data_IF_407355353816
#
_entry.id   IF_407355353816
#
_cell.length_a   1.000
_cell.length_b   1.000
_cell.length_c   1.000
_cell.angle_alpha   90.00
_cell.angle_beta   90.00
_cell.angle_gamma   90.00
#
_symmetry.space_group_name_H-M   'P 1'
#
loop_
_entity.id
_entity.type
_entity.pdbx_description
1 polymer ?
#
# COMPACT_ATOMS: atom_id res chain seq x y z
N UNK A 1 -1.66 18.27 0.77
CA UNK A 1 -0.61 17.36 1.24
C UNK A 1 0.59 18.44 1.41
N UNK A 2 1.52 17.39 2.35
CA UNK A 2 3.02 17.71 2.41
C UNK A 2 3.23 16.49 2.76
N UNK A 3 5.09 16.55 2.30
CA UNK A 3 6.11 15.20 2.15
C UNK A 3 7.27 16.29 2.53
N UNK A 4 8.43 15.50 3.60
CA UNK A 4 9.45 15.84 3.55
C UNK A 4 10.29 14.66 3.08
N UNK A 5 11.43 14.80 2.97
CA UNK A 5 12.33 13.84 2.47
C UNK A 5 13.83 13.84 3.42
N UNK A 6 14.65 13.21 3.77
CA UNK A 6 15.82 13.33 4.17
C UNK A 6 17.10 11.98 3.77
N UNK A 7 17.76 12.37 3.03
CA UNK A 7 18.75 11.24 2.67
C UNK A 7 20.21 11.72 3.21
N UNK A 8 21.26 11.19 3.70
CA UNK A 8 22.02 11.39 4.25
C UNK A 8 23.10 9.74 4.26
N UNK A 9 24.16 9.03 3.55
CA UNK A 9 25.10 8.37 3.73
C UNK A 9 24.33 7.00 3.40
N UNK A 10 24.24 5.82 5.09
CA UNK A 10 23.17 4.71 4.41
C UNK A 10 21.73 5.05 4.73
N UNK A 11 21.13 6.06 4.87
CA UNK A 11 19.48 6.80 5.63
C UNK A 11 19.46 7.13 4.63
N UNK A 12 17.83 7.03 4.33
CA UNK A 12 16.94 7.52 3.37
C UNK A 12 15.63 7.34 4.81
N UNK A 13 15.34 8.91 4.58
CA UNK A 13 13.72 8.81 5.38
C UNK A 13 13.05 10.13 4.68
N UNK A 14 11.62 9.43 5.02
CA UNK A 14 10.23 10.32 4.57
C UNK A 14 9.23 10.16 5.42
N UNK A 15 8.59 11.17 5.66
CA UNK A 15 7.30 11.95 6.50
C UNK A 15 6.20 12.25 5.41
N UNK A 16 5.34 12.20 5.21
CA UNK A 16 4.29 12.69 4.90
C UNK A 16 2.91 12.71 5.38
N UNK A 17 2.26 14.00 4.85
CA UNK A 17 0.65 14.12 5.97
C UNK A 17 -0.36 14.70 4.77
N UNK A 18 -1.27 13.80 4.59
CA UNK A 18 -2.41 14.10 3.57
C UNK A 18 -3.43 14.41 4.21
N UNK A 19 -4.51 15.67 3.73
CA UNK A 19 -5.72 15.59 4.55
C UNK A 19 -6.38 15.93 2.90
N UNK A 20 -7.71 15.09 2.90
CA UNK A 20 -9.04 15.09 2.19
C UNK A 20 -9.88 15.33 2.88
N UNK A 21 -10.91 16.24 2.66
CA UNK A 21 -12.00 16.36 2.49
C UNK A 21 -13.34 16.20 1.41
N UNK A 22 -14.17 15.62 1.42
CA UNK A 22 -15.48 15.52 0.43
C UNK A 22 -16.22 16.00 1.29
N UNK A 23 -17.27 16.70 0.29
CA UNK A 23 -18.12 17.72 0.60
C UNK A 23 -19.37 17.08 -0.36
N UNK A 24 -18.98 15.98 -0.77
CA UNK A 24 -19.65 15.59 -2.11
C UNK A 24 -20.96 15.30 -1.69
N UNK A 25 -22.59 15.61 -2.23
CA UNK A 25 -24.07 14.99 -1.93
C UNK A 25 -23.74 13.66 -2.39
N UNK A 26 -23.91 12.70 -1.83
CA UNK A 26 -23.74 11.46 -1.97
C UNK A 26 -25.66 11.85 -2.46
N UNK A 27 -25.47 11.18 -4.10
CA UNK A 27 -26.63 11.51 -4.64
C UNK A 27 -27.25 10.13 -5.37
N UNK A 28 -26.56 9.02 -4.00
CA UNK A 28 -27.84 7.43 -4.12
C UNK A 28 -28.63 7.98 -3.21
N UNK A 29 -29.82 8.73 -4.16
CA UNK A 29 -31.57 8.88 -3.69
C UNK A 29 -32.77 7.67 -4.14
N UNK A 30 -33.01 7.12 -3.33
CA UNK A 30 -34.45 7.05 -3.86
C UNK A 30 -35.51 7.86 -4.57
N UNK A 31 -36.00 7.53 -5.58
CA UNK A 31 -36.56 8.58 -6.07
C UNK A 31 -37.87 9.13 -4.42
N UNK A 32 -37.65 10.31 -4.41
CA UNK A 32 -38.17 11.27 -3.49
C UNK A 32 -37.37 11.57 -2.58
N UNK A 33 -36.50 11.04 -2.23
CA UNK A 33 -35.93 11.56 -0.62
C UNK A 33 -34.60 12.64 -1.01
N UNK A 34 -35.07 14.04 -0.69
CA UNK A 34 -33.88 14.73 -0.47
C UNK A 34 -32.52 14.22 -0.73
N UNK A 35 -30.89 14.59 -1.69
CA UNK A 35 -29.71 14.19 -1.18
C UNK A 35 -29.39 14.94 0.17
N UNK A 36 -28.48 13.85 0.74
CA UNK A 36 -27.97 13.94 2.17
C UNK A 36 -26.89 14.55 1.87
N UNK A 37 -26.44 15.86 2.52
CA UNK A 37 -25.05 15.89 2.68
C UNK A 37 -24.03 15.06 3.73
N UNK A 38 -23.17 13.93 2.96
CA UNK A 38 -22.14 13.36 4.22
C UNK A 38 -20.86 14.05 3.56
N UNK A 39 -20.65 14.83 5.06
CA UNK A 39 -18.98 15.12 5.20
C UNK A 39 -18.42 14.10 5.30
N UNK A 40 -17.41 14.00 4.49
CA UNK A 40 -16.71 12.96 4.93
C UNK A 40 -14.90 13.84 4.56
N UNK A 41 -13.96 13.27 6.20
CA UNK A 41 -12.67 13.73 6.08
C UNK A 41 -11.56 12.42 6.34
N UNK A 42 -10.64 12.87 5.40
CA UNK A 42 -9.71 11.42 6.18
C UNK A 42 -7.98 12.66 6.15
N UNK A 43 -7.53 11.94 7.37
CA UNK A 43 -6.30 12.40 7.46
C UNK A 43 -5.37 11.30 7.73
N UNK A 44 -4.42 11.23 6.87
CA UNK A 44 -3.37 10.27 7.27
C UNK A 44 -1.83 11.07 7.72
N UNK A 45 -0.98 10.30 8.17
CA UNK A 45 0.34 10.89 8.61
C UNK A 45 1.05 9.01 8.50
N UNK A 46 2.18 9.60 7.51
CA UNK A 46 3.28 8.13 6.80
C UNK A 46 4.32 8.71 7.42
N UNK A 47 5.54 8.07 8.42
CA UNK A 47 6.98 7.75 7.78
C UNK A 47 7.38 6.31 7.56
N UNK A 48 8.46 7.16 6.45
CA UNK A 48 9.20 5.62 6.37
C UNK A 48 10.26 5.83 6.58
N UNK A 49 11.36 4.97 6.62
CA UNK A 49 12.23 4.71 6.83
C UNK A 49 13.40 3.91 5.89
N UNK A 50 14.85 4.08 5.29
CA UNK A 50 15.56 2.76 4.84
C UNK A 50 16.51 3.09 5.38
N UNK A 51 17.67 1.59 5.45
CA UNK A 51 18.91 1.82 6.09
C UNK A 51 20.05 0.34 5.10
N UNK A 52 20.74 1.37 4.18
CA UNK A 52 21.90 0.67 3.60
C UNK A 52 22.36 -0.19 4.59
N UNK A 53 22.24 -1.23 4.76
CA UNK A 53 22.86 -2.39 6.22
C UNK A 53 24.53 -2.62 5.12
N UNK A 54 24.58 -3.38 3.88
CA UNK A 54 25.52 -3.69 3.17
C UNK A 54 25.12 -2.69 1.98
N UNK A 55 26.41 -3.29 1.05
CA UNK A 55 26.39 -2.80 -0.33
C UNK A 55 24.89 -3.67 -1.25
N UNK A 56 25.23 -4.89 -0.93
CA UNK A 56 23.94 -5.87 -1.25
C UNK A 56 22.61 -6.06 -0.25
N UNK A 57 22.29 -5.26 0.92
CA UNK A 57 21.57 -5.09 2.05
C UNK A 57 20.95 -4.05 2.12
N UNK A 58 19.76 -4.31 1.79
CA UNK A 58 18.74 -2.55 1.85
C UNK A 58 17.71 -3.38 2.80
N UNK A 59 17.45 -2.36 4.18
CA UNK A 59 16.05 -2.61 4.65
C UNK A 59 15.33 -1.43 5.11
N UNK A 60 14.46 -1.63 5.19
CA UNK A 60 12.78 -0.48 5.18
C UNK A 60 11.97 -1.05 6.19
N UNK A 61 11.60 -0.03 6.76
CA UNK A 61 10.22 -0.07 7.51
C UNK A 61 9.63 1.08 7.67
N UNK A 62 8.19 1.14 7.91
CA UNK A 62 7.48 2.36 7.18
C UNK A 62 6.06 1.92 8.84
N UNK A 63 5.52 3.30 9.09
CA UNK A 63 4.52 3.63 9.89
C UNK A 63 3.62 4.16 9.21
N UNK A 64 1.96 4.04 9.15
CA UNK A 64 0.81 4.72 9.15
C UNK A 64 0.08 4.85 9.85
N UNK A 65 -0.40 6.20 10.14
CA UNK A 65 -1.68 6.13 10.71
C UNK A 65 -3.01 7.11 10.17
N UNK A 66 -3.75 6.58 9.79
CA UNK A 66 -5.26 7.45 9.12
C UNK A 66 -6.38 6.97 9.89
N UNK A 67 -7.22 8.41 9.93
CA UNK A 67 -8.04 8.40 10.21
C UNK A 67 -8.95 8.60 9.12
N UNK A 68 -10.12 8.56 9.11
CA UNK A 68 -11.15 8.72 8.51
C UNK A 68 -12.77 8.93 9.54
N UNK A 69 -13.34 10.08 8.94
CA UNK A 69 -14.47 10.69 9.93
C UNK A 69 -15.26 10.69 8.84
N UNK A 70 -16.47 10.34 9.00
CA UNK A 70 -17.56 10.58 8.34
C UNK A 70 -18.74 10.52 9.62
N UNK A 71 -20.52 11.30 8.98
CA UNK A 71 -21.48 11.90 9.61
C UNK A 71 -21.88 10.30 10.86
N UNK A 72 -21.43 9.06 10.35
CA UNK A 72 -21.69 7.65 10.92
C UNK A 72 -20.55 6.84 11.00
N UNK A 73 -19.89 7.60 11.32
CA UNK A 73 -18.22 6.35 11.42
C UNK A 73 -16.99 7.06 11.85
N UNK A 74 -16.61 7.02 12.20
CA UNK A 74 -15.18 7.16 12.80
C UNK A 74 -13.91 5.95 12.78
N UNK A 75 -13.69 5.90 11.86
CA UNK A 75 -12.51 4.58 11.77
C UNK A 75 -11.09 4.82 11.34
N UNK A 76 -10.83 4.27 12.51
CA UNK A 76 -8.82 4.59 12.58
C UNK A 76 -8.31 3.38 11.60
N UNK A 77 -7.52 3.36 11.08
CA UNK A 77 -6.37 2.27 10.49
C UNK A 77 -5.00 2.51 11.16
N UNK A 78 -4.62 2.11 11.12
CA UNK A 78 -2.76 1.44 11.23
C UNK A 78 -2.56 0.52 10.48
N UNK A 79 -0.64 1.15 9.69
CA UNK A 79 -0.01 0.21 8.91
C UNK A 79 1.26 -0.41 9.62
N UNK A 80 1.71 -1.13 9.53
CA UNK A 80 2.90 -1.18 10.07
C UNK A 80 3.54 -2.07 8.53
N UNK A 81 4.81 -1.69 8.15
CA UNK A 81 5.62 -2.26 7.13
C UNK A 81 6.66 -2.37 7.01
N UNK A 82 7.77 -3.91 7.05
CA UNK A 82 8.96 -4.02 6.82
C UNK A 82 9.43 -4.48 5.65
N UNK A 83 10.59 -4.04 4.48
CA UNK A 83 10.70 -4.66 3.46
C UNK A 83 12.30 -4.86 3.30
N UNK A 84 12.77 -5.78 2.76
CA UNK A 84 14.04 -6.22 2.35
C UNK A 84 14.26 -6.19 1.01
N UNK A 85 15.46 -5.77 0.22
CA UNK A 85 16.17 -6.07 -0.59
C UNK A 85 17.19 -6.61 -0.35
N UNK A 86 18.04 -7.91 -1.11
CA UNK A 86 19.08 -8.64 -1.19
C UNK A 86 20.04 -8.65 -2.83
N UNK A 87 21.08 -8.10 -2.95
CA UNK A 87 21.44 -8.47 -4.31
C UNK A 87 22.13 -9.93 -4.14
N UNK A 88 21.71 -10.67 -4.92
CA UNK A 88 22.18 -11.93 -4.79
C UNK A 88 23.63 -11.58 -6.11
N UNK A 89 23.47 -11.05 -7.05
CA UNK A 89 24.41 -10.51 -8.32
C UNK A 89 24.55 -9.13 -8.40
N UNK A 90 25.11 -8.94 -9.18
CA UNK A 90 25.31 -7.48 -9.82
C UNK A 90 24.21 -7.03 -10.59
N UNK A 91 23.48 -8.34 -10.97
CA UNK A 91 22.54 -7.93 -12.12
C UNK A 91 21.15 -8.53 -11.85
N UNK A 92 21.27 -9.11 -10.00
CA UNK A 92 19.69 -9.86 -9.87
C UNK A 92 19.75 -9.74 -8.14
N UNK A 93 18.77 -8.77 -8.06
CA UNK A 93 17.85 -8.70 -6.96
C UNK A 93 16.81 -9.29 -5.97
N UNK A 94 16.97 -9.93 -4.90
CA UNK A 94 15.34 -10.65 -4.40
C UNK A 94 14.96 -9.56 -3.37
N UNK A 95 13.35 -9.45 -3.58
CA UNK A 95 13.04 -8.31 -2.68
C UNK A 95 11.97 -9.26 -0.85
N UNK A 96 12.01 -8.72 -0.55
CA UNK A 96 10.72 -9.62 0.27
C UNK A 96 10.01 -8.22 1.45
N UNK A 97 8.45 -8.45 1.71
CA UNK A 97 7.48 -7.04 2.29
C UNK A 97 6.92 -8.17 3.08
N UNK A 98 6.73 -7.23 4.16
CA UNK A 98 5.37 -7.94 4.93
C UNK A 98 4.64 -6.24 5.59
N UNK A 99 3.08 -6.69 5.74
CA UNK A 99 2.55 -5.29 5.75
C UNK A 99 1.44 -5.82 6.69
N UNK A 100 1.16 -5.07 8.23
CA UNK A 100 0.41 -5.45 8.89
C UNK A 100 -0.66 -4.00 8.93
N UNK A 101 -2.42 -4.29 8.82
CA UNK A 101 -3.10 -3.32 8.44
C UNK A 101 -3.83 -3.90 9.94
N UNK A 102 -3.92 -2.76 11.08
CA UNK A 102 -4.83 -3.03 12.12
C UNK A 102 -5.92 -1.67 11.73
N UNK A 103 -7.07 -1.96 12.03
CA UNK A 103 -8.65 -1.33 12.01
C UNK A 103 -9.04 -1.65 12.89
N UNK A 104 -9.67 -0.45 13.47
CA UNK A 104 -11.13 -0.01 14.47
C UNK A 104 -12.13 -0.81 14.47
N UNK A 105 -12.51 -1.26 12.84
CA UNK A 105 -13.61 -2.11 12.66
C UNK A 105 -13.31 -4.03 13.13
N UNK A 106 -14.52 -4.19 13.70
CA UNK A 106 -14.10 -4.94 13.84
C UNK A 106 -14.11 -6.39 13.07
N UNK A 107 -13.17 -7.29 13.20
CA UNK A 107 -12.28 -8.29 12.17
C UNK A 107 -12.37 -8.08 10.73
N UNK A 108 -11.18 -6.76 10.64
CA UNK A 108 -10.84 -5.90 9.60
C UNK A 108 -9.20 -5.54 9.53
N UNK A 109 -8.97 -6.62 10.30
CA UNK A 109 -7.62 -6.27 9.81
C UNK A 109 -7.11 -7.05 8.19
N UNK A 110 -5.70 -6.91 8.28
CA UNK A 110 -5.24 -7.57 7.00
C UNK A 110 -3.59 -7.66 7.04
N UNK A 111 -3.25 -8.60 6.34
CA UNK A 111 -1.71 -8.71 6.27
C UNK A 111 -1.17 -8.95 4.74
N UNK A 112 -0.17 -8.59 4.68
CA UNK A 112 0.23 -8.69 2.85
C UNK A 112 1.85 -8.91 3.08
N UNK A 113 2.22 -10.02 2.65
CA UNK A 113 3.24 -10.56 2.34
C UNK A 113 3.86 -10.88 0.96
N UNK A 114 4.65 -10.36 0.48
CA UNK A 114 5.15 -10.00 -1.02
C UNK A 114 6.88 -10.48 -1.05
N UNK A 115 6.83 -11.48 -2.45
CA UNK A 115 8.14 -11.59 -2.77
C UNK A 115 8.50 -11.22 -4.17
N UNK A 116 9.59 -11.30 -4.33
CA UNK A 116 10.03 -10.35 -6.02
C UNK A 116 11.44 -10.80 -6.05
N UNK A 117 12.23 -11.12 -7.68
CA UNK A 117 13.37 -11.20 -7.75
C UNK A 117 12.80 -10.48 -8.99
N UNK A 118 13.96 -9.21 -9.91
CA UNK A 118 14.15 -8.46 -10.38
C UNK A 118 15.80 -8.94 -11.21
N UNK A 119 16.10 -9.30 -12.31
CA UNK A 119 17.38 -9.53 -13.36
C UNK A 119 17.43 -8.46 -14.15
N UNK A 120 18.41 -7.45 -14.23
CA UNK A 120 18.76 -7.19 -15.34
C UNK A 120 19.48 -7.80 -16.34
N UNK A 121 19.11 -7.75 -17.45
CA UNK A 121 19.65 -8.25 -18.72
C UNK A 121 20.82 -7.39 -19.24
N UNK A 122 20.55 -5.96 -19.07
CA UNK A 122 21.56 -5.06 -19.87
C UNK A 122 21.15 -3.78 -18.85
N UNK A 123 22.04 -2.16 -19.67
CA UNK A 123 21.99 -1.09 -18.70
C UNK A 123 20.58 -0.81 -18.36
N UNK A 124 19.82 -0.51 -19.72
CA UNK A 124 18.12 -0.41 -19.84
C UNK A 124 16.96 -1.45 -20.04
N UNK A 125 17.41 -2.67 -19.54
CA UNK A 125 16.45 -3.72 -20.01
C UNK A 125 16.16 -4.67 -18.54
N UNK A 126 15.08 -4.58 -17.99
CA UNK A 126 15.04 -5.46 -16.53
C UNK A 126 13.85 -6.63 -16.59
N UNK A 127 13.95 -7.74 -16.69
CA UNK A 127 12.57 -8.27 -16.17
C UNK A 127 12.20 -8.66 -14.56
N UNK A 128 11.30 -9.07 -14.35
CA UNK A 128 10.77 -8.92 -12.61
C UNK A 128 9.62 -10.20 -12.45
N UNK A 129 9.64 -10.84 -11.68
CA UNK A 129 8.57 -11.55 -11.37
C UNK A 129 8.40 -11.32 -9.68
N UNK A 130 6.97 -11.06 -9.55
CA UNK A 130 6.55 -10.63 -8.38
C UNK A 130 5.39 -11.57 -7.90
N UNK A 131 5.30 -12.29 -6.17
CA UNK A 131 4.50 -13.27 -5.49
C UNK A 131 3.81 -11.96 -4.59
N UNK A 132 2.19 -12.05 -4.53
CA UNK A 132 1.76 -11.20 -3.45
C UNK A 132 0.69 -12.02 -3.00
N UNK A 133 0.69 -12.31 -1.23
CA UNK A 133 -0.70 -12.52 -0.70
C UNK A 133 -1.12 -11.85 0.10
N UNK A 134 -2.35 -11.03 -0.10
CA UNK A 134 -3.33 -10.58 1.24
C UNK A 134 -3.77 -11.60 2.42
N UNK A 135 -3.65 -11.82 3.09
CA UNK A 135 -4.56 -12.06 4.58
C UNK A 135 -5.43 -11.56 5.15
N UNK A 136 -6.72 -11.77 4.60
CA UNK A 136 -8.15 -11.29 5.13
C UNK A 136 -8.17 -11.38 6.26
N UNK A 137 -9.13 -10.41 7.22
CA UNK A 137 -9.86 -10.99 8.66
C UNK A 137 -11.32 -10.85 7.74
N UNK A 138 -12.60 -11.57 8.62
CA UNK A 138 -13.95 -11.80 8.01
C UNK A 138 -14.13 -10.80 7.65
N UNK A 139 -14.23 -9.24 7.93
CA UNK A 139 -14.92 -8.20 7.29
C UNK A 139 -13.82 -8.09 6.52
N UNK A 140 -12.79 -7.91 5.65
CA UNK A 140 -11.69 -7.49 4.75
C UNK A 140 -11.63 -7.94 3.39
N UNK A 141 -12.31 -7.42 2.28
CA UNK A 141 -11.61 -7.92 0.71
C UNK A 141 -10.55 -6.88 0.01
N UNK A 142 -9.59 -6.85 0.61
CA UNK A 142 -8.34 -6.11 0.45
C UNK A 142 -7.43 -7.21 -0.67
N UNK A 143 -7.11 -6.84 -2.09
CA UNK A 143 -6.16 -7.71 -2.74
C UNK A 143 -5.06 -6.80 -3.28
N UNK A 144 -4.09 -7.38 -3.65
CA UNK A 144 -2.77 -6.70 -4.27
C UNK A 144 -2.98 -5.39 -5.04
N UNK A 145 -4.05 -6.09 -5.85
CA UNK A 145 -4.35 -5.26 -7.26
C UNK A 145 -5.65 -4.11 -6.87
N UNK A 146 -5.89 -3.78 -5.50
CA UNK A 146 -7.62 -3.30 -5.19
C UNK A 146 -7.79 -1.89 -5.56
N UNK A 147 -6.47 -0.66 -4.99
CA UNK A 147 -5.95 0.12 -5.70
C UNK A 147 -4.43 0.66 -6.52
N UNK A 148 -4.95 -0.84 -7.55
CA UNK A 148 -3.55 -0.43 -8.45
C UNK A 148 -4.14 -0.04 -9.96
N UNK A 149 -3.19 -0.03 -10.87
CA UNK A 149 -3.38 0.91 -12.20
C UNK A 149 -4.15 0.20 -12.86
N UNK A 150 -5.14 -0.90 -12.24
CA UNK A 150 -6.63 -1.09 -13.42
C UNK A 150 -7.31 -0.36 -14.24
N UNK A 151 -7.45 -0.42 -14.68
CA UNK A 151 -9.13 0.39 -15.82
C UNK A 151 -9.75 -0.39 -15.24
N UNK A 152 -10.71 0.70 -14.47
CA UNK A 152 -11.94 0.28 -14.12
C UNK A 152 -11.79 -0.34 -12.27
N UNK A 153 -12.83 -0.55 -12.06
CA UNK A 153 -13.25 -0.88 -10.18
C UNK A 153 -12.46 -2.03 -10.14
N UNK A 154 -11.01 -1.82 -9.98
CA UNK A 154 -10.09 -2.95 -9.27
C UNK A 154 -10.21 -4.51 -8.93
N UNK A 155 -9.62 -5.21 -8.99
CA UNK A 155 -9.77 -6.50 -8.50
C UNK A 155 -10.65 -6.93 -7.25
N UNK A 156 -11.93 -7.04 -6.93
CA UNK A 156 -12.85 -7.34 -5.88
C UNK A 156 -12.04 -8.28 -5.16
N UNK A 157 -11.78 -8.31 -3.95
CA UNK A 157 -11.38 -9.75 -3.38
C UNK A 157 -13.11 -9.86 -2.62
N UNK A 158 -12.95 -11.45 -2.28
CA UNK A 158 -14.45 -11.72 -1.23
C UNK A 158 -13.93 -11.74 0.00
N UNK A 159 -15.34 -11.05 0.77
CA UNK A 159 -14.80 -11.36 2.12
C UNK A 159 -14.10 -12.82 2.79
N UNK A 160 -13.07 -12.37 3.89
CA UNK A 160 -12.74 -13.52 4.82
C UNK A 160 -11.91 -14.84 3.72
N UNK A 161 -11.48 -14.10 2.71
CA UNK A 161 -10.96 -14.68 1.34
C UNK A 161 -9.17 -14.16 1.30
N UNK A 162 -8.71 -15.34 1.86
CA UNK A 162 -7.24 -14.41 1.28
C UNK A 162 -7.36 -14.36 -0.48
N UNK A 163 -6.43 -13.72 -0.89
CA UNK A 163 -6.26 -13.09 -2.07
C UNK A 163 -4.36 -12.85 -2.86
N UNK A 164 -4.60 -14.09 -3.74
CA UNK A 164 -2.86 -13.76 -3.95
C UNK A 164 -2.88 -13.24 -5.68
N UNK A 165 -1.81 -12.75 -6.07
CA UNK A 165 -1.59 -11.98 -7.66
C UNK A 165 0.07 -12.31 -7.44
N UNK A 166 0.54 -12.97 -8.80
CA UNK A 166 1.36 -13.17 -9.19
C UNK A 166 1.48 -12.45 -11.08
N UNK A 167 2.66 -11.26 -10.81
CA UNK A 167 2.88 -10.28 -11.98
C UNK A 167 4.06 -10.90 -12.46
N UNK A 168 4.67 -10.38 -13.82
CA UNK A 168 5.42 -10.70 -14.32
C UNK A 168 5.54 -9.61 -15.44
N UNK A 169 6.79 -9.07 -15.30
CA UNK A 169 7.32 -7.86 -16.78
C UNK A 169 8.34 -7.56 -16.81
N UNK A 170 8.65 -6.95 -17.43
CA UNK A 170 9.73 -6.47 -18.66
C UNK A 170 9.75 -4.95 -18.64
N UNK A 171 10.36 -4.10 -18.06
CA UNK A 171 10.66 -2.38 -18.00
C UNK A 171 12.31 -2.33 -18.72
N UNK A 172 11.91 -1.05 -19.53
CA UNK A 172 12.69 -0.78 -20.54
C UNK A 172 13.01 0.93 -19.90
N UNK A 173 13.83 0.95 -19.53
CA UNK A 173 14.44 2.87 -19.33
C UNK A 173 15.07 3.42 -20.45
N UNK A 174 14.66 3.84 -21.43
CA UNK A 174 15.35 4.88 -22.43
C UNK A 174 15.83 6.09 -22.08
#
# INVERSE_FOLDING_TARGET
DLALTYKAGPIDLAAAYEKYEDNAANTTTSAGTPPVAVDSSRDAFRIAGAYKITEEFNLGAMYQIAQFDNSSRNLDAQVFGVAGEYKITPKTSVRGEYFYRDSDATDANASLIGVGVEHKLDSTQRVYGNLATVLNDKNTDITPWKEGRSFGNGVKGAKDENSTALSLGLRYDF
#
